data_IF_141282973981
#
_entry.id   IF_141282973981
#
_cell.length_a   1.000
_cell.length_b   1.000
_cell.length_c   1.000
_cell.angle_alpha   90.00
_cell.angle_beta   90.00
_cell.angle_gamma   90.00
#
_symmetry.space_group_name_H-M   'P 1'
#
loop_
_entity.id
_entity.type
_entity.pdbx_description
1 polymer ?
#
# COMPACT_ATOMS: atom_id res chain seq x y z
N UNK A 1 48.88 -2.99 -39.70
CA UNK A 1 47.44 -2.42 -40.64
C UNK A 1 46.57 -2.59 -39.50
N UNK A 2 45.51 -1.46 -39.65
CA UNK A 2 44.74 -0.78 -38.81
C UNK A 2 43.46 -0.66 -38.48
N UNK A 3 42.40 0.02 -38.18
CA UNK A 3 42.40 1.41 -37.64
C UNK A 3 41.88 1.25 -36.19
N UNK A 4 42.08 2.34 -34.97
CA UNK A 4 40.81 3.11 -34.61
C UNK A 4 41.12 4.34 -35.04
N UNK A 5 39.73 4.71 -35.09
CA UNK A 5 38.94 5.69 -35.49
C UNK A 5 38.64 6.80 -34.49
N UNK A 6 39.24 7.78 -34.15
CA UNK A 6 38.90 9.07 -33.23
C UNK A 6 37.90 9.62 -34.40
N UNK A 7 36.99 10.28 -33.43
CA UNK A 7 36.18 11.27 -34.09
C UNK A 7 36.54 12.11 -32.94
N UNK A 8 36.56 13.67 -33.87
CA UNK A 8 36.90 14.73 -33.42
C UNK A 8 35.37 15.82 -33.68
N UNK A 9 35.54 16.53 -32.31
CA UNK A 9 33.73 17.19 -32.39
C UNK A 9 34.10 18.61 -33.40
N UNK A 10 32.72 18.50 -33.98
CA UNK A 10 32.20 19.70 -34.22
C UNK A 10 30.80 20.10 -33.89
N UNK A 11 30.29 21.19 -32.94
CA UNK A 11 29.59 22.22 -32.53
C UNK A 11 28.51 22.77 -33.56
N UNK A 12 27.15 22.19 -33.44
CA UNK A 12 26.13 22.82 -34.33
C UNK A 12 24.79 23.53 -33.45
N UNK A 13 25.01 24.19 -33.83
CA UNK A 13 24.22 25.63 -33.55
C UNK A 13 22.67 25.69 -33.72
N UNK A 14 21.69 25.66 -32.76
CA UNK A 14 20.24 25.64 -33.05
C UNK A 14 19.50 26.24 -34.01
N UNK A 15 19.05 26.10 -35.25
CA UNK A 15 18.82 26.91 -36.12
C UNK A 15 16.68 26.87 -35.75
N UNK A 16 16.43 28.01 -35.57
CA UNK A 16 15.13 28.95 -35.40
C UNK A 16 14.02 28.42 -36.39
N UNK A 17 13.25 27.51 -36.09
CA UNK A 17 11.83 28.10 -37.07
C UNK A 17 11.06 28.22 -35.84
N UNK A 18 10.23 29.55 -36.36
CA UNK A 18 9.34 30.51 -35.80
C UNK A 18 8.06 30.17 -36.88
N UNK A 19 7.25 28.89 -36.65
CA UNK A 19 5.80 28.88 -37.88
C UNK A 19 5.00 29.12 -36.85
N UNK A 20 3.99 30.38 -37.40
CA UNK A 20 2.94 30.17 -37.10
C UNK A 20 1.81 29.49 -36.90
N UNK A 21 0.83 30.05 -36.21
CA UNK A 21 -0.95 29.14 -35.97
C UNK A 21 -1.21 30.44 -35.38
N UNK A 22 -2.77 30.53 -35.71
CA UNK A 22 -3.71 31.67 -35.98
C UNK A 22 -4.02 31.86 -34.72
N UNK A 23 -4.17 32.59 -33.56
CA UNK A 23 -5.37 32.53 -32.52
C UNK A 23 -6.69 32.11 -33.01
N UNK A 24 -7.51 31.36 -32.83
CA UNK A 24 -8.93 31.19 -32.83
C UNK A 24 -9.23 30.86 -31.38
N UNK A 25 -9.37 31.34 -30.29
CA UNK A 25 -10.32 31.52 -29.28
C UNK A 25 -11.77 32.57 -29.47
N UNK A 26 -12.77 32.21 -30.14
CA UNK A 26 -14.36 32.79 -30.08
C UNK A 26 -14.78 32.21 -28.64
N UNK A 27 -14.74 33.05 -27.37
CA UNK A 27 -16.01 32.09 -26.62
C UNK A 27 -16.58 33.43 -27.01
N UNK A 28 -18.02 32.63 -27.29
CA UNK A 28 -19.39 33.63 -26.77
C UNK A 28 -19.75 33.34 -26.00
N UNK A 29 -20.43 34.77 -24.84
CA UNK A 29 -20.91 34.33 -23.82
C UNK A 29 -21.54 35.99 -24.59
N UNK A 30 -23.29 35.52 -24.00
CA UNK A 30 -24.50 36.33 -24.59
C UNK A 30 -24.81 37.25 -23.44
N UNK A 31 -24.95 38.43 -24.10
CA UNK A 31 -25.46 39.69 -23.43
C UNK A 31 -24.48 40.36 -24.08
N UNK A 32 -24.20 41.61 -24.57
CA UNK A 32 -23.84 42.58 -25.19
C UNK A 32 -23.39 43.82 -24.37
N UNK A 33 -22.49 44.50 -23.29
CA UNK A 33 -22.53 45.84 -23.32
C UNK A 33 -20.93 45.56 -22.99
N UNK A 34 -20.34 46.63 -23.97
CA UNK A 34 -18.66 47.05 -23.84
C UNK A 34 -18.19 48.02 -22.77
N UNK A 35 -17.89 47.39 -21.46
CA UNK A 35 -17.17 48.52 -21.18
C UNK A 35 -15.49 48.42 -21.19
N UNK A 36 -14.71 49.78 -21.82
CA UNK A 36 -13.63 50.00 -22.09
C UNK A 36 -12.97 50.16 -20.66
N UNK A 37 -12.60 48.81 -20.05
CA UNK A 37 -11.46 48.86 -18.86
C UNK A 37 -10.62 47.64 -19.32
N UNK A 38 -9.25 48.28 -20.48
CA UNK A 38 -7.96 47.74 -19.90
C UNK A 38 -7.86 46.44 -20.53
N UNK A 39 -6.75 46.36 -21.40
CA UNK A 39 -6.10 45.21 -21.69
C UNK A 39 -5.19 44.25 -20.47
N UNK A 40 -5.02 45.94 -19.58
CA UNK A 40 -4.37 45.70 -18.12
C UNK A 40 -4.55 44.44 -17.26
N UNK A 41 -6.24 44.62 -17.31
CA UNK A 41 -6.45 43.98 -16.08
C UNK A 41 -6.63 42.01 -16.59
N UNK A 42 -6.58 41.24 -17.61
CA UNK A 42 -6.43 40.33 -18.21
C UNK A 42 -4.69 40.00 -18.54
N UNK A 43 -4.13 41.15 -18.58
CA UNK A 43 -2.55 40.96 -18.58
C UNK A 43 -1.80 40.69 -16.39
N UNK A 44 -3.18 40.76 -15.56
CA UNK A 44 -2.55 41.05 -14.00
C UNK A 44 -3.28 40.31 -13.68
N UNK A 45 -4.08 39.88 -13.72
CA UNK A 45 -4.48 37.85 -13.81
C UNK A 45 -3.59 36.68 -14.41
N UNK A 46 -3.55 37.34 -15.71
CA UNK A 46 -2.58 36.54 -16.35
C UNK A 46 -0.78 36.17 -16.02
N UNK A 47 -0.12 37.60 -15.02
CA UNK A 47 0.47 37.70 -14.49
C UNK A 47 0.32 36.47 -12.77
N UNK A 48 -0.77 36.42 -12.50
CA UNK A 48 -1.06 36.19 -11.12
C UNK A 48 -0.90 34.33 -11.03
N UNK A 49 -0.86 34.01 -12.53
CA UNK A 49 -1.05 32.52 -12.48
C UNK A 49 0.22 32.12 -12.92
N UNK A 50 1.33 33.02 -13.07
CA UNK A 50 2.57 32.85 -13.82
C UNK A 50 3.93 32.79 -12.73
N UNK A 51 3.48 33.18 -11.61
CA UNK A 51 4.78 33.66 -10.46
C UNK A 51 4.68 32.51 -9.37
N UNK A 52 4.49 30.97 -9.49
CA UNK A 52 5.76 30.38 -8.78
C UNK A 52 6.71 30.14 -8.92
N UNK A 53 7.92 30.29 -8.61
CA UNK A 53 9.00 29.77 -9.18
C UNK A 53 8.94 28.62 -9.32
N UNK A 54 9.93 27.79 -9.78
CA UNK A 54 10.10 26.10 -9.41
C UNK A 54 10.77 25.97 -8.20
N UNK A 55 10.33 25.29 -6.93
CA UNK A 55 10.86 24.74 -6.00
C UNK A 55 12.32 23.78 -6.07
N UNK A 56 12.96 25.24 -5.47
CA UNK A 56 14.73 24.31 -5.44
C UNK A 56 14.56 23.51 -4.47
N UNK A 57 14.65 22.72 -3.59
CA UNK A 57 15.51 21.85 -2.77
C UNK A 57 16.74 22.79 -1.88
N UNK A 58 16.30 22.46 -0.89
CA UNK A 58 17.57 23.46 0.14
C UNK A 58 18.71 22.15 0.47
N UNK A 59 20.36 22.84 0.38
CA UNK A 59 21.51 22.22 0.68
C UNK A 59 21.00 20.85 1.55
N UNK A 60 20.24 20.88 3.09
CA UNK A 60 19.97 20.24 4.19
C UNK A 60 18.69 20.99 3.89
N UNK A 61 17.46 19.43 4.06
CA UNK A 61 16.52 19.46 4.26
C UNK A 61 16.13 19.36 5.92
N UNK A 62 15.01 20.18 6.12
CA UNK A 62 14.38 20.10 7.43
C UNK A 62 13.03 20.23 7.61
N UNK A 63 12.61 19.63 8.21
CA UNK A 63 11.21 19.51 8.56
C UNK A 63 10.62 20.53 8.60
N UNK A 64 9.71 21.05 8.00
CA UNK A 64 8.54 22.17 7.92
C UNK A 64 7.41 22.19 9.13
N UNK A 65 6.44 22.61 9.49
CA UNK A 65 5.74 22.78 10.09
C UNK A 65 4.53 21.47 8.96
N UNK A 66 3.99 20.54 9.37
CA UNK A 66 3.02 20.19 8.62
C UNK A 66 1.84 20.91 8.58
N UNK A 67 1.66 21.11 7.37
CA UNK A 67 0.57 21.87 6.84
C UNK A 67 -0.10 20.80 6.21
N UNK A 68 -1.48 20.33 6.84
CA UNK A 68 -2.35 19.19 5.91
C UNK A 68 -1.88 17.87 5.15
N UNK A 69 -2.88 17.11 5.32
CA UNK A 69 -2.73 15.31 4.86
C UNK A 69 -2.78 14.82 5.90
N UNK A 70 -3.73 13.48 5.63
CA UNK A 70 -4.51 12.24 6.70
C UNK A 70 -3.31 12.04 7.70
N UNK A 71 -2.30 12.22 7.45
CA UNK A 71 -1.02 11.55 8.39
C UNK A 71 -0.02 12.84 8.85
N UNK A 72 0.05 13.78 9.15
CA UNK A 72 0.30 14.85 9.45
C UNK A 72 0.93 14.81 10.58
N UNK A 73 0.07 14.18 11.44
CA UNK A 73 0.49 14.22 13.17
C UNK A 73 0.64 13.58 13.71
N UNK A 74 1.27 11.75 12.89
CA UNK A 74 2.17 11.07 13.23
C UNK A 74 3.44 10.68 12.49
N UNK A 75 3.23 11.08 10.86
CA UNK A 75 4.68 11.44 10.75
C UNK A 75 5.45 12.31 10.66
N UNK A 76 7.07 11.53 11.04
CA UNK A 76 8.34 12.39 11.67
C UNK A 76 9.62 11.88 11.40
N UNK A 77 10.41 13.33 11.05
CA UNK A 77 11.95 12.06 10.65
C UNK A 77 12.46 11.55 11.93
N UNK A 78 11.91 10.88 12.50
CA UNK A 78 12.78 10.78 13.99
C UNK A 78 12.29 9.50 14.39
N UNK A 79 12.62 8.15 14.38
CA UNK A 79 11.69 6.61 15.52
C UNK A 79 11.97 7.08 16.86
N UNK A 80 11.82 5.99 17.50
CA UNK A 80 11.26 5.66 18.90
C UNK A 80 10.12 6.07 19.60
N UNK A 81 10.52 5.60 20.88
CA UNK A 81 8.80 5.88 21.49
C UNK A 81 8.48 7.69 21.85
N UNK A 82 7.08 7.80 21.93
CA UNK A 82 6.74 9.14 22.34
C UNK A 82 6.04 9.02 23.80
N UNK A 83 5.71 8.19 24.19
CA UNK A 83 4.66 7.48 25.39
C UNK A 83 4.88 6.36 26.53
N UNK A 84 4.75 6.42 27.65
CA UNK A 84 5.50 4.95 28.04
C UNK A 84 3.84 4.15 28.08
N UNK A 85 3.76 3.01 27.44
CA UNK A 85 2.78 2.45 27.56
C UNK A 85 2.77 1.16 27.51
N UNK A 86 2.83 -0.03 28.39
CA UNK A 86 2.64 -1.53 28.13
C UNK A 86 1.72 -2.03 26.99
N UNK A 87 2.14 -3.22 26.40
CA UNK A 87 1.29 -3.89 25.34
C UNK A 87 0.28 -4.93 26.38
N UNK A 88 -0.72 -4.82 25.94
CA UNK A 88 -1.67 -5.71 26.77
C UNK A 88 -1.07 -7.33 26.31
N UNK A 89 -1.78 -8.25 27.52
CA UNK A 89 -0.96 -9.38 26.59
C UNK A 89 -2.05 -10.63 27.30
N UNK A 90 -3.03 -11.43 26.45
CA UNK A 90 -4.35 -12.14 26.34
C UNK A 90 -3.82 -13.82 26.63
N UNK A 91 -4.24 -14.41 26.87
CA UNK A 91 -4.52 -16.09 27.13
C UNK A 91 -3.67 -17.09 25.89
N UNK A 92 -4.02 -16.51 24.98
CA UNK A 92 -3.39 -17.33 23.86
C UNK A 92 -1.83 -17.19 23.15
N UNK A 93 -1.04 -17.87 22.49
CA UNK A 93 0.07 -18.13 22.69
C UNK A 93 0.48 -17.62 21.54
N UNK A 94 -0.21 -16.55 20.96
CA UNK A 94 0.37 -15.38 19.55
C UNK A 94 -0.52 -14.02 20.12
N UNK A 95 0.22 -13.44 20.06
CA UNK A 95 -0.15 -11.62 20.41
C UNK A 95 0.46 -10.86 19.47
N UNK A 96 -0.91 -11.13 18.79
CA UNK A 96 -1.13 -9.83 17.62
C UNK A 96 -1.56 -8.61 17.82
N UNK A 97 -0.38 -7.38 17.51
CA UNK A 97 -0.80 -6.14 17.88
C UNK A 97 -1.05 -5.04 16.40
N UNK A 98 -1.85 -4.67 15.77
CA UNK A 98 -2.36 -4.60 14.11
C UNK A 98 -3.77 -4.09 14.30
N UNK A 99 -3.84 -3.68 13.20
CA UNK A 99 -5.11 -3.03 12.18
C UNK A 99 -5.25 -3.37 11.27
N UNK A 100 -6.76 -3.33 10.67
CA UNK A 100 -6.89 -4.10 9.77
C UNK A 100 -7.30 -3.54 7.86
N UNK A 101 -5.83 -2.84 8.08
CA UNK A 101 -5.01 -2.25 6.75
C UNK A 101 -5.18 -3.25 5.94
N UNK A 102 -4.57 -3.29 4.64
CA UNK A 102 -3.85 -4.63 3.61
C UNK A 102 -3.03 -5.21 4.56
N UNK A 103 -1.88 -4.68 5.07
CA UNK A 103 -0.58 -5.35 5.76
C UNK A 103 -1.85 -6.05 6.88
N UNK A 104 -2.38 -5.79 7.90
CA UNK A 104 -3.07 -6.25 9.13
C UNK A 104 -3.85 -7.45 8.69
N UNK A 105 -4.43 -7.58 7.71
CA UNK A 105 -5.13 -8.70 7.10
C UNK A 105 -4.44 -10.17 6.78
N UNK A 106 -3.08 -8.96 6.18
CA UNK A 106 -2.52 -11.06 5.74
C UNK A 106 -2.17 -11.42 7.11
N UNK A 107 -1.93 -11.01 8.32
CA UNK A 107 -1.68 -12.21 9.46
C UNK A 107 -2.92 -12.56 10.06
N UNK A 108 -3.95 -11.73 10.26
CA UNK A 108 -4.88 -12.37 10.62
C UNK A 108 -5.69 -13.46 9.55
N UNK A 109 -5.83 -13.09 8.36
CA UNK A 109 -6.06 -14.41 7.33
C UNK A 109 -5.20 -15.41 7.44
N UNK A 110 -3.45 -15.40 7.38
CA UNK A 110 -2.76 -16.82 8.03
C UNK A 110 -3.00 -17.44 9.27
N UNK A 111 -3.37 -16.75 10.22
CA UNK A 111 -3.79 -16.69 11.12
C UNK A 111 -5.42 -17.99 11.29
N UNK A 112 -6.40 -17.31 10.85
CA UNK A 112 -7.62 -17.95 10.44
C UNK A 112 -7.59 -19.03 9.37
N UNK A 113 -6.88 -19.02 8.47
CA UNK A 113 -6.53 -20.14 7.65
C UNK A 113 -5.91 -21.36 8.47
N UNK A 114 -4.70 -21.07 9.30
CA UNK A 114 -3.91 -22.18 9.76
C UNK A 114 -4.77 -22.83 11.26
N UNK A 115 -6.14 -22.07 11.85
CA UNK A 115 -7.33 -22.47 12.47
C UNK A 115 -7.94 -23.21 11.70
N UNK A 116 -8.53 -23.06 10.48
CA UNK A 116 -9.42 -23.79 9.89
C UNK A 116 -8.62 -24.93 9.06
N UNK A 117 -7.36 -25.09 9.14
CA UNK A 117 -6.18 -26.53 9.30
C UNK A 117 -6.27 -27.61 10.69
N UNK A 118 -7.08 -27.04 11.67
CA UNK A 118 -6.77 -26.98 12.83
C UNK A 118 -5.99 -26.90 13.99
N UNK A 119 -4.69 -26.52 13.32
CA UNK A 119 -3.34 -25.92 14.13
C UNK A 119 -3.98 -25.20 15.15
N UNK A 120 -4.79 -25.42 16.80
CA UNK A 120 -4.86 -24.91 17.62
C UNK A 120 -3.84 -24.38 17.89
N UNK A 121 -2.71 -24.14 17.93
CA UNK A 121 -1.11 -23.61 18.14
C UNK A 121 -1.20 -22.07 17.79
N UNK A 122 -2.07 -22.44 16.75
CA UNK A 122 -2.40 -20.74 15.93
C UNK A 122 -2.98 -19.75 16.57
N UNK A 123 -3.99 -20.23 18.07
CA UNK A 123 -4.58 -19.57 18.60
C UNK A 123 -4.40 -17.96 18.72
N UNK A 124 -5.00 -17.17 18.88
CA UNK A 124 -4.36 -15.73 18.82
C UNK A 124 -5.09 -14.57 19.18
N UNK A 125 -4.31 -13.67 20.31
CA UNK A 125 -5.52 -12.34 20.58
C UNK A 125 -4.83 -11.17 19.69
N UNK A 126 -5.60 -10.61 18.76
CA UNK A 126 -5.65 -9.46 18.19
C UNK A 126 -6.16 -8.08 18.55
N UNK A 127 -5.09 -7.49 19.27
CA UNK A 127 -5.03 -6.05 19.63
C UNK A 127 -5.17 -5.20 18.98
N UNK A 128 -5.83 -3.99 18.99
CA UNK A 128 -5.85 -2.99 18.41
C UNK A 128 -4.90 -1.98 18.50
N UNK A 129 -4.67 -1.39 17.21
CA UNK A 129 -3.28 -0.41 17.17
C UNK A 129 -4.02 0.33 16.65
N UNK A 130 -4.29 1.87 17.12
CA UNK A 130 -5.18 3.08 16.13
C UNK A 130 -3.79 3.61 15.64
N UNK A 131 -3.63 3.41 14.84
CA UNK A 131 -2.16 4.25 14.16
C UNK A 131 -2.53 5.60 13.80
N UNK A 132 -3.43 6.42 13.90
CA UNK A 132 -3.68 7.48 13.88
C UNK A 132 -3.81 7.91 14.87
N UNK A 133 -3.54 7.63 15.92
CA UNK A 133 -3.41 8.26 17.04
C UNK A 133 -2.28 7.87 18.04
N UNK A 134 -1.86 7.47 16.87
CA UNK A 134 -0.07 7.14 17.82
C UNK A 134 0.11 6.15 18.76
N UNK A 135 -0.54 5.00 19.05
CA UNK A 135 -0.21 3.93 19.64
C UNK A 135 0.62 2.94 19.33
N UNK A 136 1.30 3.14 17.62
CA UNK A 136 2.24 2.34 17.38
C UNK A 136 3.90 2.94 17.52
N UNK A 137 3.69 4.17 18.67
CA UNK A 137 4.94 5.08 18.99
C UNK A 137 4.80 4.62 20.78
N UNK A 138 4.31 3.81 21.02
CA UNK A 138 4.35 3.21 22.71
C UNK A 138 5.62 2.86 22.78
N UNK A 139 6.30 3.36 24.26
CA UNK A 139 7.35 1.77 24.17
C UNK A 139 7.45 0.90 24.13
N UNK A 140 6.00 -0.24 24.88
CA UNK A 140 5.53 -1.84 24.43
C UNK A 140 5.66 -1.77 23.30
N UNK A 141 5.33 -1.03 22.11
CA UNK A 141 5.01 -1.45 20.42
C UNK A 141 6.34 -1.35 20.05
N UNK A 142 6.71 -0.06 20.54
CA UNK A 142 8.52 -0.60 20.01
C UNK A 142 9.51 -1.26 20.46
N UNK A 143 9.24 -1.97 21.41
CA UNK A 143 10.33 -2.93 22.22
C UNK A 143 9.70 -4.51 20.84
N UNK A 144 8.58 -4.54 20.70
CA UNK A 144 8.35 -5.30 19.68
C UNK A 144 8.23 -5.29 18.00
N UNK A 145 8.34 -3.85 17.59
CA UNK A 145 8.78 -3.42 16.58
C UNK A 145 9.75 -1.91 16.31
N UNK A 146 11.13 -1.83 16.25
CA UNK A 146 11.29 -0.77 16.41
C UNK A 146 10.86 0.65 15.07
N UNK A 147 10.73 0.02 13.92
CA UNK A 147 10.07 0.45 13.14
C UNK A 147 8.84 1.25 13.44
N UNK A 148 8.10 0.98 14.24
CA UNK A 148 6.71 1.54 14.54
C UNK A 148 5.39 1.49 13.82
N UNK A 149 5.39 0.01 13.35
CA UNK A 149 4.36 -0.16 12.16
C UNK A 149 3.62 -1.42 12.35
N UNK A 150 2.46 -1.27 12.31
CA UNK A 150 1.69 -2.69 11.99
C UNK A 150 1.55 -3.57 10.98
N UNK A 151 1.58 -4.97 10.63
CA UNK A 151 1.37 -5.43 11.96
C UNK A 151 2.96 -6.28 12.77
N UNK A 152 2.53 -6.04 14.05
CA UNK A 152 3.97 -6.83 14.91
C UNK A 152 3.33 -8.20 15.76
N UNK A 153 4.05 -9.28 16.07
CA UNK A 153 3.36 -10.15 16.33
C UNK A 153 4.57 -10.62 17.17
N UNK A 154 4.14 -10.99 18.71
CA UNK A 154 4.82 -11.62 19.77
C UNK A 154 4.32 -13.27 20.53
N UNK A 155 5.53 -14.36 19.42
CA UNK A 155 5.35 -15.58 19.73
C UNK A 155 5.36 -15.85 21.23
N UNK A 156 4.71 -16.16 22.30
CA UNK A 156 4.59 -16.39 23.39
C UNK A 156 4.55 -17.89 23.87
N UNK A 157 4.71 -19.33 22.95
CA UNK A 157 4.81 -20.56 22.84
C UNK A 157 6.12 -21.00 23.40
N UNK A 158 7.10 -20.19 23.18
CA UNK A 158 8.53 -19.98 23.67
C UNK A 158 9.21 -19.85 25.24
N UNK A 159 9.89 -20.20 25.90
CA UNK A 159 10.10 -19.77 26.72
C UNK A 159 10.95 -18.34 26.97
N UNK A 160 11.47 -17.98 25.97
CA UNK A 160 11.70 -17.07 25.66
C UNK A 160 10.95 -16.43 24.52
N UNK A 161 9.58 -15.17 24.41
CA UNK A 161 9.09 -15.04 23.52
C UNK A 161 9.67 -14.52 22.75
N UNK A 162 9.28 -14.68 21.46
CA UNK A 162 9.74 -14.43 19.80
C UNK A 162 9.02 -13.18 19.24
N UNK A 163 9.98 -11.92 19.06
CA UNK A 163 9.18 -11.08 18.73
C UNK A 163 9.31 -11.28 16.58
N UNK A 164 8.24 -10.60 16.04
CA UNK A 164 8.33 -11.07 14.51
C UNK A 164 7.44 -9.71 14.31
N UNK A 165 7.98 -8.60 13.34
CA UNK A 165 7.36 -7.66 12.54
C UNK A 165 7.76 -7.67 11.31
N UNK A 166 6.90 -6.50 10.55
CA UNK A 166 6.66 -6.72 8.78
C UNK A 166 5.97 -8.18 8.52
N UNK A 167 4.83 -7.34 7.94
CA UNK A 167 4.11 -8.86 7.30
C UNK A 167 4.37 -9.82 6.92
N UNK A 168 5.46 -9.62 5.63
CA UNK A 168 6.03 -10.81 5.19
C UNK A 168 7.05 -12.17 6.12
N UNK A 169 7.85 -11.10 7.14
CA UNK A 169 8.36 -12.16 8.13
C UNK A 169 7.50 -12.63 8.57
N UNK A 170 6.49 -12.42 9.01
CA UNK A 170 5.01 -13.03 9.97
C UNK A 170 4.83 -14.03 9.33
N UNK A 171 4.07 -13.81 8.16
CA UNK A 171 3.84 -14.69 7.46
C UNK A 171 4.60 -15.89 7.35
N UNK A 172 5.99 -15.92 6.92
CA UNK A 172 6.52 -16.91 6.75
C UNK A 172 6.55 -17.57 7.99
N UNK A 173 7.56 -16.20 9.20
CA UNK A 173 7.45 -17.32 10.28
C UNK A 173 6.09 -18.25 10.55
N UNK A 174 4.93 -17.72 10.30
CA UNK A 174 3.74 -18.99 10.81
C UNK A 174 4.00 -19.86 9.69
N UNK A 175 4.21 -20.25 8.45
CA UNK A 175 4.06 -21.04 7.62
C UNK A 175 5.28 -21.87 7.89
N UNK A 176 6.20 -21.64 8.95
CA UNK A 176 7.48 -22.35 8.65
C UNK A 176 6.70 -23.29 10.52
N UNK A 177 6.37 -22.23 11.12
CA UNK A 177 6.27 -22.93 12.52
C UNK A 177 4.94 -23.84 12.53
N UNK A 178 4.11 -23.82 11.40
CA UNK A 178 2.87 -25.12 11.37
C UNK A 178 3.21 -25.77 10.22
N UNK A 179 4.32 -25.66 9.43
CA UNK A 179 4.09 -26.57 7.96
C UNK A 179 3.35 -26.32 6.81
N UNK A 180 3.00 -25.05 7.11
CA UNK A 180 1.47 -24.63 5.86
C UNK A 180 1.87 -23.39 5.52
N UNK A 181 1.15 -23.42 3.96
CA UNK A 181 1.11 -22.52 3.37
C UNK A 181 2.56 -22.04 2.59
N UNK A 182 3.79 -22.81 2.54
CA UNK A 182 4.98 -22.88 1.86
C UNK A 182 5.43 -24.17 1.51
N UNK A 183 5.49 -24.48 0.58
CA UNK A 183 5.95 -25.71 -0.41
C UNK A 183 7.27 -25.82 0.53
N UNK A 184 7.81 -27.47 0.92
CA UNK A 184 8.73 -27.95 1.34
C UNK A 184 9.58 -28.23 0.35
N UNK A 185 9.55 -28.66 -1.03
CA UNK A 185 10.62 -28.59 -2.33
C UNK A 185 11.37 -26.80 -2.71
N UNK A 186 12.00 -27.30 -3.21
CA UNK A 186 13.43 -26.16 -2.94
C UNK A 186 12.77 -24.98 -4.27
N UNK A 187 12.35 -25.96 -5.19
CA UNK A 187 11.50 -24.98 -6.19
C UNK A 187 10.12 -24.55 -6.07
N UNK A 188 9.15 -25.06 -5.60
CA UNK A 188 8.02 -24.28 -4.88
C UNK A 188 8.03 -23.47 -3.56
N UNK A 189 9.15 -23.94 -2.75
CA UNK A 189 9.47 -22.55 -1.77
C UNK A 189 9.84 -21.10 -2.37
N UNK A 190 10.91 -21.54 -3.30
CA UNK A 190 11.34 -20.70 -4.18
C UNK A 190 10.97 -19.91 -4.96
N UNK A 191 9.85 -20.15 -5.29
CA UNK A 191 8.75 -19.29 -6.50
C UNK A 191 7.68 -18.61 -5.46
N UNK A 192 7.36 -19.46 -4.21
CA UNK A 192 6.34 -19.00 -3.42
C UNK A 192 7.34 -17.66 -3.12
N UNK A 193 8.72 -17.56 -2.59
CA UNK A 193 9.28 -16.74 -1.87
C UNK A 193 9.52 -15.39 -2.67
N UNK A 194 9.84 -15.52 -4.06
CA UNK A 194 9.78 -14.52 -5.17
C UNK A 194 8.69 -13.29 -5.17
N UNK A 195 7.53 -14.02 -5.31
CA UNK A 195 6.43 -13.49 -4.75
C UNK A 195 6.10 -12.78 -3.73
N UNK A 196 6.56 -13.48 -2.65
CA UNK A 196 6.36 -12.86 -1.23
C UNK A 196 7.09 -11.85 -1.17
N UNK A 197 8.60 -11.84 -1.57
CA UNK A 197 9.41 -10.45 -1.78
C UNK A 197 8.69 -9.42 -2.87
N UNK A 198 8.74 -9.98 -4.12
CA UNK A 198 7.59 -8.84 -4.89
C UNK A 198 6.23 -8.53 -4.03
N UNK A 199 5.77 -8.88 -3.48
CA UNK A 199 4.83 -7.99 -2.95
C UNK A 199 5.38 -7.22 -1.92
N UNK A 200 5.79 -7.76 -0.96
CA UNK A 200 7.06 -7.07 0.05
C UNK A 200 7.60 -5.23 -0.65
N UNK A 201 8.41 -5.50 -1.98
CA UNK A 201 8.89 -4.66 -2.62
C UNK A 201 7.59 -3.73 -3.39
N UNK A 202 6.43 -4.26 -4.08
CA UNK A 202 5.78 -3.20 -4.88
C UNK A 202 4.91 -3.07 -3.99
N UNK A 203 4.07 -3.21 -2.55
CA UNK A 203 2.87 -2.75 -1.84
C UNK A 203 3.43 -1.13 -1.70
N UNK A 204 5.13 -0.86 -1.31
CA UNK A 204 5.29 0.72 -0.80
C UNK A 204 4.77 1.44 -2.49
N UNK A 205 4.88 1.14 -3.21
CA UNK A 205 4.44 1.99 -4.80
C UNK A 205 3.20 2.35 -4.60
N UNK A 206 2.40 0.84 -4.33
CA UNK A 206 0.86 0.97 -4.57
C UNK A 206 0.21 2.17 -3.52
N UNK A 207 0.39 1.84 -2.19
CA UNK A 207 0.20 2.29 -0.96
C UNK A 207 1.05 3.80 -0.51
N UNK A 208 1.97 3.70 -0.37
CA UNK A 208 2.88 5.03 -0.39
C UNK A 208 3.00 5.78 -1.32
N UNK A 209 3.19 5.04 -2.48
CA UNK A 209 3.30 6.18 -3.76
C UNK A 209 1.37 6.41 -4.45
N UNK A 210 0.82 5.77 -5.34
CA UNK A 210 -0.32 5.89 -6.02
C UNK A 210 -1.86 6.44 -4.77
N UNK A 211 -1.71 5.20 -3.59
CA UNK A 211 -2.85 5.51 -2.53
C UNK A 211 -2.64 6.80 -1.74
N UNK A 212 -1.65 6.81 -1.59
CA UNK A 212 -1.15 8.50 -0.83
C UNK A 212 -1.31 9.74 -1.83
N UNK A 213 -1.00 9.86 -2.99
CA UNK A 213 -0.97 10.96 -3.35
C UNK A 213 -2.43 11.02 -5.16
N UNK A 214 -2.88 9.69 -5.14
CA UNK A 214 -4.04 9.91 -4.92
C UNK A 214 -5.52 9.62 -4.17
N UNK A 215 -5.43 9.53 -3.04
CA UNK A 215 -6.15 9.35 -2.12
C UNK A 215 -6.40 10.70 -0.92
N UNK A 216 -5.03 10.36 -0.47
CA UNK A 216 -4.49 11.10 0.80
C UNK A 216 -3.84 12.78 0.33
N UNK A 217 -3.28 12.86 -0.02
CA UNK A 217 -2.88 14.38 -0.21
C UNK A 217 -3.52 15.32 -0.36
N UNK A 218 -3.54 16.40 0.14
CA UNK A 218 -4.48 17.55 0.42
C UNK A 218 -4.38 17.98 -1.18
N UNK A 219 -3.18 18.06 -1.87
CA UNK A 219 -3.73 18.64 -3.47
C UNK A 219 -3.24 17.33 -4.27
N UNK A 220 -4.26 17.24 -5.55
CA UNK A 220 -3.68 17.01 -6.82
C UNK A 220 -2.77 17.15 -7.27
N UNK A 221 -1.71 16.21 -7.54
CA UNK A 221 -0.13 16.52 -8.27
C UNK A 221 -0.15 15.29 -9.19
N UNK A 222 -0.42 16.41 -10.27
CA UNK A 222 -0.82 15.64 -11.98
C UNK A 222 0.88 13.91 -11.70
N UNK A 223 1.68 14.84 -11.71
CA UNK A 223 2.90 14.21 -12.42
C UNK A 223 2.79 13.10 -11.27
N UNK A 224 2.88 12.80 -10.00
CA UNK A 224 3.10 12.20 -8.42
C UNK A 224 1.93 11.24 -8.78
N UNK A 225 0.74 11.22 -9.42
CA UNK A 225 -0.63 10.52 -10.11
C UNK A 225 -0.53 9.64 -10.77
N UNK A 226 0.09 10.36 -11.65
CA UNK A 226 0.67 9.76 -13.27
C UNK A 226 1.62 8.67 -13.04
N UNK A 227 2.92 9.04 -12.54
CA UNK A 227 3.53 8.06 -12.05
C UNK A 227 3.28 6.99 -11.24
N UNK A 228 2.54 7.16 -10.25
CA UNK A 228 2.29 5.96 -9.69
C UNK A 228 1.12 4.93 -9.74
N UNK A 229 0.21 5.97 -10.59
CA UNK A 229 -0.91 4.98 -11.65
C UNK A 229 -0.12 4.06 -12.54
N UNK A 230 0.77 4.72 -13.28
CA UNK A 230 1.56 3.78 -14.01
C UNK A 230 2.19 2.15 -13.64
N UNK A 231 3.12 2.87 -12.55
CA UNK A 231 3.28 1.52 -11.60
C UNK A 231 2.15 0.79 -11.46
N UNK A 232 1.23 0.75 -10.59
CA UNK A 232 0.22 0.15 -10.06
C UNK A 232 -0.54 -0.40 -11.35
N UNK A 233 -0.59 0.27 -12.64
CA UNK A 233 -1.31 -0.49 -14.21
C UNK A 233 -0.45 -1.94 -14.35
N UNK A 234 1.15 -1.35 -13.99
CA UNK A 234 2.02 -2.24 -14.17
C UNK A 234 1.99 -3.14 -13.26
N UNK A 235 1.91 -3.62 -12.16
CA UNK A 235 2.00 -4.55 -11.57
C UNK A 235 0.77 -5.34 -11.19
N UNK A 236 -0.62 -4.60 -11.77
CA UNK A 236 -1.86 -5.17 -11.98
C UNK A 236 -1.69 -6.06 -13.20
N UNK A 237 -1.03 -5.13 -14.44
CA UNK A 237 -0.23 -6.73 -15.40
C UNK A 237 0.60 -7.37 -15.12
N UNK A 238 1.08 -7.62 -14.54
CA UNK A 238 2.06 -8.51 -13.96
C UNK A 238 1.48 -9.15 -13.71
N UNK A 239 0.47 -9.47 -12.21
CA UNK A 239 -0.63 -10.38 -11.48
C UNK A 239 -1.14 -11.12 -12.57
N UNK A 240 -1.86 -10.26 -13.67
CA UNK A 240 -2.79 -10.65 -14.11
C UNK A 240 -2.26 -11.65 -15.34
N UNK A 241 -1.49 -11.27 -15.95
CA UNK A 241 -0.47 -12.73 -16.65
C UNK A 241 0.32 -13.75 -16.01
N UNK A 242 0.57 -13.56 -14.72
CA UNK A 242 0.83 -14.50 -14.12
C UNK A 242 -0.11 -15.76 -13.55
N UNK A 243 -1.13 -14.77 -13.35
CA UNK A 243 -2.61 -15.33 -13.12
C UNK A 243 -3.32 -16.12 -14.62
N UNK A 244 -2.77 -15.55 -15.71
CA UNK A 244 -3.82 -16.62 -16.68
C UNK A 244 -2.94 -17.68 -17.10
N UNK A 245 -1.48 -17.97 -16.35
CA UNK A 245 -0.78 -19.32 -16.74
C UNK A 245 -0.76 -20.37 -15.66
N UNK A 246 -1.45 -19.43 -14.41
CA UNK A 246 -1.40 -20.64 -12.63
C UNK A 246 -2.71 -20.23 -12.31
N UNK A 247 -3.07 -20.85 -11.54
CA UNK A 247 -4.45 -20.79 -10.36
C UNK A 247 -3.82 -19.37 -9.55
N UNK A 248 -2.92 -20.14 -8.85
CA UNK A 248 -2.38 -18.87 -7.68
C UNK A 248 -0.64 -18.74 -8.19
N UNK A 249 -0.33 -17.83 -7.42
CA UNK A 249 0.96 -16.94 -7.60
C UNK A 249 2.07 -17.67 -7.80
N UNK A 250 1.94 -18.71 -7.57
CA UNK A 250 3.40 -19.64 -7.00
C UNK A 250 3.07 -20.83 -7.78
N UNK A 251 2.20 -21.37 -8.48
CA UNK A 251 1.67 -22.30 -8.90
C UNK A 251 0.61 -22.96 -8.72
N UNK A 252 -0.04 -24.20 -8.82
CA UNK A 252 -1.70 -24.26 -8.25
C UNK A 252 -2.29 -24.42 -6.94
N UNK A 253 -0.76 -24.34 -6.06
CA UNK A 253 -1.66 -24.18 -5.11
C UNK A 253 -1.47 -22.83 -4.04
N UNK A 254 -2.35 -22.54 -3.10
CA UNK A 254 -2.59 -21.71 -2.71
C UNK A 254 -1.85 -21.31 -1.44
N UNK A 255 -0.57 -20.40 -1.32
CA UNK A 255 0.73 -19.82 -0.69
C UNK A 255 0.46 -19.08 0.37
N UNK A 256 1.30 -18.12 1.10
CA UNK A 256 1.87 -17.21 2.00
C UNK A 256 1.63 -16.14 0.79
N UNK A 257 2.23 -16.37 -0.52
CA UNK A 257 2.56 -15.40 -1.51
C UNK A 257 1.37 -14.50 -2.12
N UNK A 258 -0.18 -15.76 -1.77
CA UNK A 258 -1.20 -15.08 -2.21
C UNK A 258 -1.93 -14.51 -1.14
N UNK A 259 -1.60 -14.95 -0.02
CA UNK A 259 -2.15 -14.13 1.11
C UNK A 259 -1.34 -13.08 1.57
N UNK A 260 -0.42 -12.50 1.18
CA UNK A 260 0.25 -11.69 1.07
C UNK A 260 -0.06 -10.29 0.18
N UNK A 261 -0.32 -11.02 -1.02
CA UNK A 261 -0.84 -10.11 -2.72
C UNK A 261 -2.42 -9.61 -2.50
N UNK A 262 -3.34 -10.40 -2.10
CA UNK A 262 -4.54 -10.56 -2.31
C UNK A 262 -5.25 -9.22 -1.22
N UNK A 263 -4.60 -9.09 -0.08
CA UNK A 263 -5.34 -8.28 0.90
C UNK A 263 -4.85 -6.27 0.28
N UNK A 264 -3.87 -6.87 -0.47
CA UNK A 264 -3.67 -5.39 -1.12
C UNK A 264 -4.25 -5.23 -2.41
N UNK A 265 -4.12 -6.30 -3.52
CA UNK A 265 -4.91 -5.84 -5.23
C UNK A 265 -6.14 -6.64 -4.58
N UNK A 266 -6.47 -7.67 -4.80
CA UNK A 266 -7.54 -7.83 -4.21
C UNK A 266 -8.68 -6.95 -4.03
N UNK A 267 -8.42 -6.55 -2.20
CA UNK A 267 -9.13 -5.32 -2.04
C UNK A 267 -9.15 -4.29 -3.19
N UNK A 268 -7.99 -3.86 -4.04
CA UNK A 268 -7.89 -2.76 -4.68
C UNK A 268 -9.38 -2.90 -5.76
N UNK A 269 -9.05 -4.47 -6.20
CA UNK A 269 -10.26 -4.81 -7.28
C UNK A 269 -11.56 -5.11 -7.23
N UNK A 270 -11.96 -5.05 -6.07
CA UNK A 270 -13.41 -5.20 -4.91
C UNK A 270 -13.53 -3.36 -4.66
N UNK A 271 -12.75 -2.65 -5.02
CA UNK A 271 -12.78 -1.38 -4.73
C UNK A 271 -13.19 -1.04 -3.48
N UNK A 272 -12.46 -1.52 -2.61
CA UNK A 272 -12.01 -1.64 -0.75
C UNK A 272 -11.10 -0.58 -0.68
N UNK A 273 -10.35 -0.22 -1.08
CA UNK A 273 -9.04 0.80 -1.06
C UNK A 273 -8.99 1.75 -1.91
N UNK A 274 -9.26 3.12 -1.66
CA UNK A 274 -8.95 4.04 -1.90
C UNK A 274 -10.03 4.80 -3.68
N UNK A 275 -11.02 3.56 -3.65
CA UNK A 275 -12.14 4.13 -4.41
C UNK A 275 -11.36 4.08 -5.80
N UNK A 276 -10.43 3.26 -5.68
CA UNK A 276 -9.85 3.71 -7.42
C UNK A 276 -9.90 2.39 -8.36
N UNK A 277 -10.88 1.49 -8.00
CA UNK A 277 -10.94 0.61 -9.31
C UNK A 277 -11.23 1.11 -10.92
N UNK A 278 -12.33 2.21 -10.90
CA UNK A 278 -12.75 2.46 -12.20
C UNK A 278 -10.89 3.42 -12.56
N UNK A 279 -10.35 4.61 -11.95
CA UNK A 279 -9.62 5.36 -12.08
C UNK A 279 -8.46 4.43 -12.82
N UNK A 280 -7.94 2.80 -12.55
CA UNK A 280 -7.07 2.09 -12.80
C UNK A 280 -7.30 0.86 -13.60
N UNK A 281 -8.51 1.22 -14.08
CA UNK A 281 -9.31 0.52 -15.30
C UNK A 281 -8.88 -1.32 -14.64
N UNK A 282 -9.69 -1.35 -13.52
CA UNK A 282 -9.56 -2.69 -12.85
C UNK A 282 -10.24 -3.84 -13.56
N UNK A 283 -11.47 -3.95 -14.47
CA UNK A 283 -12.14 -4.29 -15.43
C UNK A 283 -11.18 -5.08 -16.74
N UNK A 284 -9.46 -4.64 -16.94
CA UNK A 284 -9.26 -4.89 -17.89
C UNK A 284 -8.58 -6.17 -17.65
N UNK A 285 -7.96 -6.76 -15.86
CA UNK A 285 -7.66 -7.82 -15.38
C UNK A 285 -8.25 -8.83 -15.38
N UNK A 286 -8.72 -10.03 -16.09
CA UNK A 286 -9.88 -10.76 -16.30
C UNK A 286 -8.93 -12.17 -14.91
N UNK A 287 -7.89 -12.07 -15.47
CA UNK A 287 -7.59 -13.05 -14.33
C UNK A 287 -7.03 -13.02 -12.96
N UNK A 288 -7.01 -11.63 -12.57
CA UNK A 288 -6.93 -11.42 -11.49
C UNK A 288 -7.77 -11.30 -10.62
N UNK A 289 -9.01 -10.41 -11.35
CA UNK A 289 -10.34 -10.94 -11.12
C UNK A 289 -10.71 -11.55 -10.67
N UNK A 290 -10.45 -13.04 -11.39
CA UNK A 290 -10.58 -14.84 -11.09
C UNK A 290 -10.25 -14.86 -9.81
N UNK A 291 -8.62 -14.86 -9.36
CA UNK A 291 -8.26 -15.29 -8.81
C UNK A 291 -8.71 -14.52 -7.42
N UNK A 292 -8.85 -13.27 -7.64
CA UNK A 292 -9.44 -12.31 -6.27
C UNK A 292 -10.80 -12.83 -5.63
N UNK A 293 -11.58 -13.21 -6.53
CA UNK A 293 -12.97 -14.06 -6.26
C UNK A 293 -13.11 -14.94 -5.67
N UNK A 294 -11.88 -16.15 -6.30
CA UNK A 294 -11.72 -17.22 -5.38
C UNK A 294 -10.99 -17.73 -4.00
N UNK A 295 -10.00 -16.36 -4.06
CA UNK A 295 -9.73 -16.34 -2.50
C UNK A 295 -10.64 -15.84 -1.34
N UNK A 296 -11.73 -14.43 -2.36
CA UNK A 296 -12.57 -13.84 -1.72
C UNK A 296 -13.24 -14.53 -0.71
N UNK A 297 -13.82 -15.86 -1.36
CA UNK A 297 -14.60 -16.83 -1.10
C UNK A 297 -14.33 -17.67 -0.07
N UNK A 298 -13.28 -17.55 0.64
CA UNK A 298 -12.50 -18.55 1.33
C UNK A 298 -12.77 -18.34 2.96
N UNK A 299 -13.44 -19.14 3.75
CA UNK A 299 -13.97 -18.70 4.93
C UNK A 299 -13.27 -18.13 5.75
N UNK A 300 -12.19 -18.51 5.56
CA UNK A 300 -10.88 -17.84 6.80
C UNK A 300 -10.47 -16.69 5.99
N UNK A 301 -10.53 -16.26 4.83
CA UNK A 301 -10.52 -14.95 4.31
C UNK A 301 -11.10 -14.15 4.94
N UNK A 302 -12.65 -14.63 4.82
CA UNK A 302 -13.89 -13.68 5.21
C UNK A 302 -13.79 -13.36 6.66
N UNK A 303 -13.34 -14.56 7.46
CA UNK A 303 -13.37 -14.26 9.21
C UNK A 303 -11.90 -13.32 9.31
N UNK A 304 -11.01 -13.41 8.77
CA UNK A 304 -9.76 -12.71 8.90
C UNK A 304 -9.55 -11.09 8.16
N UNK A 305 -11.08 -10.67 7.53
CA UNK A 305 -10.78 -9.50 7.34
C UNK A 305 -11.58 -8.89 8.14
N UNK A 306 -12.22 -9.16 9.08
CA UNK A 306 -13.05 -8.41 9.92
C UNK A 306 -12.25 -8.11 11.15
N UNK A 307 -10.94 -8.63 11.73
CA UNK A 307 -10.25 -8.76 12.60
C UNK A 307 -9.45 -7.38 12.62
N UNK A 308 -9.76 -6.34 13.84
CA UNK A 308 -9.04 -5.10 13.79
C UNK A 308 -9.48 -4.22 13.27
N UNK A 309 -10.84 -4.58 12.13
CA UNK A 309 -11.70 -3.37 11.78
C UNK A 309 -12.28 -2.57 12.42
N UNK A 310 -12.54 -1.52 12.62
CA UNK A 310 -13.56 -0.47 12.80
C UNK A 310 -14.17 0.47 12.12
N UNK A 311 -14.40 0.14 10.84
CA UNK A 311 -15.69 0.96 9.79
C UNK A 311 -15.97 0.07 8.70
N UNK A 312 -16.81 0.35 8.19
CA UNK A 312 -17.52 -0.27 7.29
C UNK A 312 -18.73 -0.28 7.92
N UNK A 313 -19.74 -1.90 7.68
CA UNK A 313 -20.30 -2.48 8.19
C UNK A 313 -20.32 -2.50 9.36
N UNK A 314 -21.25 -2.55 10.18
CA UNK A 314 -21.16 -3.37 12.04
C UNK A 314 -20.81 -4.79 11.64
N UNK A 315 -21.54 -5.66 10.58
CA UNK A 315 -21.20 -7.06 10.54
C UNK A 315 -19.86 -7.56 10.17
N UNK A 316 -19.24 -6.53 9.91
CA UNK A 316 -17.80 -6.57 9.52
C UNK A 316 -16.45 -6.09 10.41
N UNK A 317 -17.07 -5.60 11.37
CA UNK A 317 -16.35 -4.68 12.51
C UNK A 317 -16.15 -5.66 13.69
N UNK A 318 -14.70 -6.63 13.75
CA UNK A 318 -14.47 -7.12 14.93
C UNK A 318 -13.33 -6.13 15.65
N UNK A 319 -12.90 -5.39 16.55
CA UNK A 319 -11.93 -4.47 16.39
C UNK A 319 -11.13 -5.11 17.33
N UNK A 320 -11.34 -6.49 18.44
CA UNK A 320 -10.19 -6.62 18.98
C UNK A 320 -11.11 -8.84 18.48
N UNK A 321 -10.01 -9.40 18.48
CA UNK A 321 -10.38 -11.21 18.75
C UNK A 321 -9.74 -11.32 19.93
N UNK A 322 -10.60 -12.28 20.69
CA UNK A 322 -9.67 -12.97 22.04
C UNK A 322 -10.43 -14.68 21.89
N UNK A 323 -11.16 -14.88 21.04
CA UNK A 323 -11.68 -16.37 21.22
C UNK A 323 -12.34 -16.45 19.55
N UNK A 324 -12.59 -17.82 19.05
CA UNK A 324 -13.34 -17.64 17.69
C UNK A 324 -14.37 -17.18 17.49
N UNK A 325 -15.32 -17.07 18.76
CA UNK A 325 -16.44 -16.69 18.69
C UNK A 325 -16.81 -15.27 18.59
N UNK A 326 -16.30 -14.78 18.82
CA UNK A 326 -15.56 -13.27 17.84
C UNK A 326 -16.22 -12.71 17.02
N UNK A 327 -15.87 -13.86 15.82
CA UNK A 327 -15.56 -13.82 14.73
C UNK A 327 -17.75 -14.50 14.33
N UNK A 328 -18.37 -15.02 14.93
CA UNK A 328 -20.16 -15.28 14.62
C UNK A 328 -20.52 -14.49 14.41
N UNK A 329 -20.58 -12.96 14.71
CA UNK A 329 -21.46 -12.19 14.57
C UNK A 329 -21.79 -11.67 13.04
#
# INVERSE_FOLDING_TARGET
MPQQHRYDGQALRPASIARHFPPRALIYNVNGHFNATGPAIVLEQARLFMTQSPYTPPKVWQPETPTGGAFASINRPVAGPTHEKELPVGKHPLQLYSLATPNGVKVTIMLEELLALGHSGAEYDAWLIRISEGDQFSSGFVEINPNSKIPALLDRSHETPVRVFESGSILLYLAEKFSSFLPADLAGRTETLNWLFWQMGAAPYLGGGFGHFYAYAPEKLEYPINRFAMEAKRQLDVLDRRLAEHRYLAGDTYTIADIAVWPWYGALVRNKVYSAAEFLSVHEYPNLIRWTEEIAARPAVIKGQKVNRTWGEEADQVPERHEASDLDK
#
